data_IF_443072880910
#
_entry.id   IF_443072880910
#
_cell.length_a   1.000
_cell.length_b   1.000
_cell.length_c   1.000
_cell.angle_alpha   90.00
_cell.angle_beta   90.00
_cell.angle_gamma   90.00
#
_symmetry.space_group_name_H-M   'P 1'
#
loop_
_entity.id
_entity.type
_entity.pdbx_description
1 polymer ?
#
# COMPACT_ATOMS: atom_id res chain seq x y z
N UNK A 1 8.24 -15.89 46.83
CA UNK A 1 7.22 -16.42 45.55
C UNK A 1 6.10 -17.02 46.01
N UNK A 2 5.56 -16.20 45.76
CA UNK A 2 3.98 -17.00 46.45
C UNK A 2 2.31 -16.25 46.46
N UNK A 3 2.07 -14.96 45.77
CA UNK A 3 0.94 -14.61 46.18
C UNK A 3 0.35 -13.95 44.29
N UNK A 4 1.44 -14.41 43.55
CA UNK A 4 0.64 -14.16 42.04
C UNK A 4 -0.19 -15.25 41.80
N UNK A 5 0.22 -16.78 42.28
CA UNK A 5 0.18 -17.94 41.71
C UNK A 5 -1.58 -18.16 41.99
N UNK A 6 -1.72 -17.51 43.15
CA UNK A 6 -3.55 -18.23 43.65
C UNK A 6 -4.44 -17.34 43.37
N UNK A 7 -4.24 -16.21 42.77
CA UNK A 7 -5.34 -15.10 42.05
C UNK A 7 -5.47 -15.97 40.58
N UNK A 8 -4.22 -16.02 39.83
CA UNK A 8 -4.61 -16.72 38.73
C UNK A 8 -5.50 -17.55 38.85
N UNK A 9 -5.56 -18.60 39.54
CA UNK A 9 -6.03 -20.19 39.91
C UNK A 9 -7.20 -19.54 40.50
N UNK A 10 -7.99 -18.45 41.16
CA UNK A 10 -9.04 -18.08 41.76
C UNK A 10 -9.98 -17.57 40.31
N UNK A 11 -9.68 -16.73 39.79
CA UNK A 11 -9.96 -16.15 38.59
C UNK A 11 -10.55 -17.38 37.77
N UNK A 12 -9.63 -18.11 37.30
CA UNK A 12 -9.84 -19.25 36.68
C UNK A 12 -11.07 -20.74 37.24
N UNK A 13 -10.97 -20.42 38.25
CA UNK A 13 -11.93 -21.43 39.17
C UNK A 13 -13.37 -20.56 38.78
N UNK A 14 -13.39 -19.70 39.33
CA UNK A 14 -14.72 -18.68 38.87
C UNK A 14 -15.02 -18.38 37.64
N UNK A 15 -14.37 -18.51 36.20
CA UNK A 15 -14.79 -18.67 35.00
C UNK A 15 -14.93 -20.04 35.06
N UNK A 16 -14.70 -21.28 35.60
CA UNK A 16 -14.68 -22.33 35.08
C UNK A 16 -16.35 -22.94 35.24
N UNK A 17 -16.57 -22.33 37.08
CA UNK A 17 -17.97 -22.37 37.48
C UNK A 17 -19.16 -21.76 36.61
N UNK A 18 -18.92 -20.11 36.20
CA UNK A 18 -19.48 -20.02 35.16
C UNK A 18 -19.18 -20.49 34.18
N UNK A 19 -19.23 -20.84 33.52
CA UNK A 19 -18.78 -21.53 31.65
C UNK A 19 -19.62 -22.86 31.97
N UNK A 20 -19.75 -23.83 33.16
CA UNK A 20 -20.80 -24.97 33.15
C UNK A 20 -21.78 -24.82 33.39
N UNK A 21 -22.02 -23.47 33.83
CA UNK A 21 -23.45 -23.03 33.98
C UNK A 21 -24.46 -22.06 32.66
N UNK A 22 -23.52 -21.72 31.73
CA UNK A 22 -23.63 -21.37 30.35
C UNK A 22 -24.42 -22.40 29.71
N UNK A 23 -25.11 -22.37 28.83
CA UNK A 23 -25.34 -23.34 27.72
C UNK A 23 -24.10 -23.40 26.75
N UNK A 24 -23.72 -24.56 26.37
CA UNK A 24 -22.09 -24.96 25.61
C UNK A 24 -22.58 -24.51 23.97
N UNK A 25 -24.22 -24.41 23.31
CA UNK A 25 -24.67 -24.04 22.48
C UNK A 25 -23.93 -22.22 22.07
N UNK A 26 -24.45 -21.55 23.23
CA UNK A 26 -24.36 -20.28 23.46
C UNK A 26 -23.37 -20.02 23.39
N UNK A 27 -21.90 -20.58 24.15
CA UNK A 27 -20.88 -19.84 24.30
C UNK A 27 -20.14 -20.35 22.75
N UNK A 28 -20.19 -21.92 22.13
CA UNK A 28 -19.76 -21.56 20.80
C UNK A 28 -20.40 -20.39 19.77
N UNK A 29 -22.06 -20.19 19.91
CA UNK A 29 -21.95 -19.24 19.52
C UNK A 29 -21.40 -17.53 19.40
N UNK A 30 -21.76 -17.08 20.77
CA UNK A 30 -20.14 -16.03 21.43
C UNK A 30 -19.32 -16.01 20.84
N UNK A 31 -18.37 -16.96 20.80
CA UNK A 31 -17.08 -17.61 20.44
C UNK A 31 -16.96 -17.20 18.80
N UNK A 32 -18.00 -18.32 18.42
CA UNK A 32 -17.76 -17.49 16.55
C UNK A 32 -17.92 -16.24 16.57
N UNK A 33 -19.21 -15.42 17.14
CA UNK A 33 -18.99 -13.80 16.67
C UNK A 33 -18.07 -13.48 17.01
N UNK A 34 -17.37 -13.63 17.74
CA UNK A 34 -16.22 -12.61 18.35
C UNK A 34 -15.11 -13.41 17.08
N UNK A 35 -15.07 -14.44 16.76
CA UNK A 35 -13.99 -14.98 16.10
C UNK A 35 -14.40 -14.14 14.51
N UNK A 36 -15.63 -13.49 14.02
CA UNK A 36 -16.01 -12.36 13.00
C UNK A 36 -15.30 -11.62 13.35
N UNK A 37 -15.62 -10.69 14.52
CA UNK A 37 -15.25 -9.65 14.71
C UNK A 37 -13.51 -9.20 14.92
N UNK A 38 -13.13 -10.54 15.41
CA UNK A 38 -11.23 -10.20 15.52
C UNK A 38 -11.09 -10.05 13.88
N UNK A 39 -10.34 -8.91 13.72
CA UNK A 39 -9.82 -8.71 12.52
C UNK A 39 -8.37 -9.90 12.33
N UNK A 40 -8.76 -10.62 10.53
CA UNK A 40 -8.09 -11.64 10.74
C UNK A 40 -7.89 -11.62 9.27
N UNK A 41 -7.09 -12.01 8.46
CA UNK A 41 -6.77 -11.93 6.72
C UNK A 41 -8.17 -12.54 5.59
N UNK A 42 -8.99 -12.88 6.79
CA UNK A 42 -10.30 -13.58 6.04
C UNK A 42 -11.21 -12.80 5.92
N UNK A 43 -11.67 -11.36 6.70
CA UNK A 43 -12.49 -10.23 7.12
C UNK A 43 -13.10 -10.17 5.64
N UNK A 44 -14.43 -9.65 5.48
CA UNK A 44 -15.73 -8.91 4.45
C UNK A 44 -14.71 -7.92 4.32
N UNK A 45 -14.77 -7.31 5.01
CA UNK A 45 -13.91 -5.71 5.28
C UNK A 45 -12.19 -5.43 4.65
N UNK A 46 -11.64 -6.46 4.34
CA UNK A 46 -10.10 -6.27 3.92
C UNK A 46 -10.57 -6.78 2.31
N UNK A 47 -11.71 -7.56 1.81
CA UNK A 47 -11.78 -7.98 0.51
C UNK A 47 -12.89 -6.22 0.17
N UNK A 48 -13.11 -5.66 0.56
CA UNK A 48 -13.60 -4.47 0.18
C UNK A 48 -12.43 -3.12 0.21
N UNK A 49 -11.58 -3.71 1.15
CA UNK A 49 -10.42 -2.75 1.01
C UNK A 49 -9.33 -3.08 -0.10
N UNK A 50 -9.29 -4.35 -0.39
CA UNK A 50 -8.72 -5.32 -1.97
C UNK A 50 -9.24 -4.32 -3.13
N UNK A 51 -10.72 -4.19 -3.25
CA UNK A 51 -11.11 -3.59 -4.63
C UNK A 51 -10.60 -2.47 -4.89
N UNK A 52 -11.10 -1.68 -3.81
CA UNK A 52 -10.75 0.07 -3.89
C UNK A 52 -8.91 0.01 -4.34
N UNK A 53 -8.36 -0.85 -3.52
CA UNK A 53 -6.70 -0.77 -3.95
C UNK A 53 -6.27 -1.27 -5.30
N UNK A 54 -7.01 -2.22 -5.93
CA UNK A 54 -6.80 -3.05 -7.15
C UNK A 54 -6.97 -1.64 -8.19
N UNK A 55 -8.40 -1.35 -8.35
CA UNK A 55 -8.97 -0.17 -8.87
C UNK A 55 -7.95 1.03 -8.99
N UNK A 56 -7.30 1.44 -7.90
CA UNK A 56 -6.47 1.86 -7.91
C UNK A 56 -4.84 2.06 -8.56
N UNK A 57 -4.19 0.80 -8.55
CA UNK A 57 -3.17 0.08 -8.96
C UNK A 57 -3.45 0.16 -10.12
N UNK A 58 -3.99 -0.47 -10.78
CA UNK A 58 -4.29 -0.56 -12.15
C UNK A 58 -4.56 0.99 -13.10
N UNK A 59 -5.52 1.88 -12.13
CA UNK A 59 -5.77 3.06 -12.49
C UNK A 59 -3.59 3.67 -12.60
N UNK A 60 -3.07 3.36 -11.66
CA UNK A 60 -1.84 4.05 -11.88
C UNK A 60 -1.03 3.67 -12.81
N UNK A 61 -0.90 2.43 -13.09
CA UNK A 61 -0.44 1.24 -14.06
C UNK A 61 -0.74 2.32 -15.37
N UNK A 62 -1.95 1.91 -15.43
CA UNK A 62 -2.70 2.48 -16.95
C UNK A 62 -2.00 4.69 -17.25
N UNK A 63 -2.03 5.08 -16.01
CA UNK A 63 -1.04 6.45 -16.20
C UNK A 63 0.01 6.18 -16.52
N UNK A 64 0.97 5.63 -16.16
CA UNK A 64 2.43 5.64 -16.09
C UNK A 64 2.61 4.56 -17.33
N UNK A 65 1.74 3.64 -18.48
CA UNK A 65 1.72 3.23 -19.79
C UNK A 65 1.76 4.20 -20.97
N UNK A 66 0.55 4.92 -20.72
CA UNK A 66 0.20 6.02 -21.35
C UNK A 66 1.95 7.46 -21.29
N UNK A 67 2.03 7.68 -20.60
CA UNK A 67 3.21 8.72 -19.78
C UNK A 67 4.32 7.66 -20.89
N UNK A 68 4.85 6.94 -20.61
CA UNK A 68 5.93 5.54 -21.69
C UNK A 68 6.02 5.76 -22.50
N UNK A 69 4.59 5.77 -23.59
CA UNK A 69 4.29 5.84 -24.91
C UNK A 69 4.40 7.26 -25.64
N UNK A 70 3.96 8.34 -24.39
CA UNK A 70 3.81 9.63 -24.97
C UNK A 70 5.97 9.98 -24.83
N UNK A 71 6.49 9.62 -23.63
CA UNK A 71 8.16 9.65 -23.84
C UNK A 71 8.51 9.49 -24.76
N UNK A 72 8.22 7.68 -25.07
CA UNK A 72 8.85 7.17 -26.72
C UNK A 72 8.46 7.99 -27.38
N UNK A 73 7.61 7.89 -28.21
CA UNK A 73 7.23 8.95 -29.22
C UNK A 73 8.13 10.04 -29.33
N UNK A 74 8.05 11.37 -27.84
CA UNK A 74 8.76 12.83 -28.16
C UNK A 74 10.51 12.14 -27.84
N UNK A 75 10.82 10.84 -27.56
CA UNK A 75 12.61 10.54 -27.96
C UNK A 75 12.56 10.05 -28.86
N UNK A 76 11.60 9.50 -29.70
CA UNK A 76 12.06 9.09 -31.54
C UNK A 76 12.06 10.47 -32.55
N UNK A 77 10.50 11.24 -32.40
CA UNK A 77 10.89 12.90 -32.52
C UNK A 77 12.38 13.48 -32.55
N UNK A 78 13.04 13.56 -31.30
CA UNK A 78 14.19 13.90 -30.89
C UNK A 78 15.51 13.45 -31.75
N UNK A 79 15.52 12.00 -31.89
CA UNK A 79 16.31 11.07 -32.80
C UNK A 79 16.62 11.29 -33.89
N UNK A 80 15.07 11.45 -34.72
CA UNK A 80 15.40 11.71 -35.91
C UNK A 80 15.50 13.02 -36.31
N UNK A 81 15.55 13.87 -35.96
CA UNK A 81 16.15 15.48 -36.01
C UNK A 81 17.41 16.09 -34.88
N UNK A 82 18.37 15.67 -35.64
CA UNK A 82 19.37 16.26 -34.78
C UNK A 82 19.53 17.86 -34.23
N UNK A 83 19.19 18.76 -34.96
CA UNK A 83 18.69 20.04 -34.24
C UNK A 83 17.66 20.50 -32.90
N UNK A 84 16.52 19.36 -33.14
CA UNK A 84 15.97 18.86 -31.86
C UNK A 84 16.04 18.41 -31.18
N UNK A 85 17.21 17.81 -30.93
CA UNK A 85 17.49 16.97 -29.57
C UNK A 85 18.78 17.95 -28.99
N UNK A 86 19.61 18.56 -30.12
CA UNK A 86 20.53 19.85 -29.52
C UNK A 86 19.68 20.87 -28.87
N UNK A 87 18.62 21.40 -29.26
CA UNK A 87 17.87 22.52 -28.93
C UNK A 87 16.96 21.70 -27.63
N UNK A 88 16.43 21.00 -27.30
CA UNK A 88 16.49 20.40 -26.39
C UNK A 88 17.44 20.22 -24.98
N UNK A 89 18.34 19.80 -25.18
CA UNK A 89 19.66 19.71 -24.36
C UNK A 89 20.24 20.90 -23.79
N UNK A 90 19.89 22.10 -24.69
CA UNK A 90 20.05 23.39 -24.56
C UNK A 90 19.38 24.28 -23.60
N UNK A 91 18.27 23.90 -23.85
CA UNK A 91 17.10 24.66 -23.34
C UNK A 91 16.75 23.86 -21.50
N UNK A 92 16.59 22.50 -21.67
CA UNK A 92 16.32 21.60 -20.59
C UNK A 92 17.13 21.78 -19.82
N UNK A 93 18.31 21.35 -20.16
CA UNK A 93 19.56 20.70 -19.50
C UNK A 93 20.74 21.82 -19.46
N UNK A 94 20.89 22.93 -19.99
CA UNK A 94 21.70 23.96 -20.53
C UNK A 94 22.74 23.31 -20.70
N UNK A 95 23.06 22.11 -21.50
CA UNK A 95 24.13 21.69 -21.99
C UNK A 95 25.13 22.66 -22.91
N UNK A 96 26.49 22.42 -23.35
CA UNK A 96 27.22 23.38 -24.40
C UNK A 96 28.21 22.15 -24.70
N UNK A 97 29.34 23.30 -25.88
CA UNK A 97 29.92 22.42 -26.73
C UNK A 97 31.30 22.98 -25.69
N UNK A 98 32.14 22.22 -25.61
CA UNK A 98 33.73 22.70 -24.95
C UNK A 98 34.12 24.00 -24.89
N UNK A 99 33.63 23.85 -26.46
CA UNK A 99 34.54 25.66 -27.38
C UNK A 99 33.56 26.63 -27.01
N UNK A 100 32.30 26.24 -26.10
CA UNK A 100 30.71 27.70 -25.77
C UNK A 100 31.12 27.84 -24.61
N UNK A 101 31.03 29.34 -24.35
CA UNK A 101 30.72 29.73 -23.53
C UNK A 101 29.41 30.57 -23.34
N UNK A 102 28.27 30.10 -22.24
CA UNK A 102 26.86 30.15 -21.95
C UNK A 102 27.05 31.38 -20.70
N UNK A 103 26.49 32.63 -21.48
CA UNK A 103 26.52 34.00 -20.49
C UNK A 103 25.04 33.84 -19.59
N UNK A 104 24.38 33.21 -18.45
CA UNK A 104 23.46 33.74 -17.77
C UNK A 104 23.26 35.58 -17.63
N UNK A 105 22.50 35.91 -17.96
CA UNK A 105 22.48 37.20 -17.72
C UNK A 105 21.19 36.88 -16.30
N UNK A 106 21.44 37.64 -15.53
CA UNK A 106 20.42 37.74 -14.47
C UNK A 106 19.83 39.30 -14.24
#
# INVERSE_FOLDING_TARGET
MGKFGSHISAVGKAVWRWLKRVNPFLLFAILFLIKIIIPSNTSVWTQLKYSRTLDKQEREIRELKREIEKTKVAKEDLWIERDRLEKFARERYLMKEEDEEIYLLK
#
